data_IF_860748793776
#
_entry.id   IF_860748793776
#
_cell.length_a   1.000
_cell.length_b   1.000
_cell.length_c   1.000
_cell.angle_alpha   90.00
_cell.angle_beta   90.00
_cell.angle_gamma   90.00
#
_symmetry.space_group_name_H-M   'P 1'
#
loop_
_entity.id
_entity.type
_entity.pdbx_description
1 polymer ?
#
# COMPACT_ATOMS: atom_id res chain seq x y z
N UNK A 1 -6.96 -13.74 26.82
CA UNK A 1 -6.06 -13.66 27.34
C UNK A 1 -4.94 -14.34 26.37
N UNK A 2 -5.74 -15.04 25.29
CA UNK A 2 -4.85 -15.98 24.55
C UNK A 2 -3.78 -14.83 23.50
N UNK A 3 -4.82 -13.71 22.65
CA UNK A 3 -4.26 -13.17 21.92
C UNK A 3 -3.59 -11.93 22.82
N UNK A 4 -3.21 -11.74 23.87
CA UNK A 4 -2.36 -10.99 24.45
C UNK A 4 -0.86 -11.70 24.32
N UNK A 5 -1.44 -12.62 24.47
CA UNK A 5 -0.30 -13.62 24.83
C UNK A 5 0.63 -14.00 23.79
N UNK A 6 0.06 -14.03 22.60
CA UNK A 6 0.25 -13.86 20.86
C UNK A 6 0.49 -12.70 20.85
N UNK A 7 0.00 -11.25 21.15
CA UNK A 7 0.87 -9.96 20.96
C UNK A 7 2.06 -10.01 21.07
N UNK A 8 2.29 -10.50 22.44
CA UNK A 8 3.61 -10.46 23.21
C UNK A 8 4.86 -11.08 22.43
N UNK A 9 4.46 -12.73 21.93
CA UNK A 9 5.05 -13.33 21.26
C UNK A 9 5.71 -13.38 19.77
N UNK A 10 5.17 -12.18 19.01
CA UNK A 10 5.00 -12.28 17.71
C UNK A 10 6.66 -11.28 17.47
N UNK A 11 6.94 -10.19 18.20
CA UNK A 11 8.45 -10.03 17.50
C UNK A 11 9.30 -11.08 17.96
N UNK A 12 9.10 -11.83 18.86
CA UNK A 12 10.27 -12.81 18.61
C UNK A 12 10.28 -13.95 17.97
N UNK A 13 9.05 -14.50 17.56
CA UNK A 13 8.25 -15.30 16.55
C UNK A 13 9.19 -14.70 15.30
N UNK A 14 8.67 -13.29 15.05
CA UNK A 14 9.33 -12.97 13.71
C UNK A 14 11.01 -12.88 13.61
N UNK A 15 11.06 -12.18 14.73
CA UNK A 15 13.33 -12.43 15.12
C UNK A 15 13.71 -13.38 14.24
N UNK A 16 12.95 -14.59 15.19
CA UNK A 16 13.38 -16.12 14.78
C UNK A 16 13.00 -16.75 13.34
N UNK A 17 12.04 -16.66 12.95
CA UNK A 17 11.73 -16.77 11.57
C UNK A 17 12.73 -15.76 10.71
N UNK A 18 12.81 -15.00 10.95
CA UNK A 18 13.79 -13.74 10.09
C UNK A 18 15.64 -14.58 10.06
N UNK A 19 16.03 -14.97 11.07
CA UNK A 19 17.03 -15.79 11.51
C UNK A 19 17.14 -17.21 10.76
N UNK A 20 15.89 -17.67 10.62
CA UNK A 20 15.45 -18.99 10.33
C UNK A 20 15.48 -19.35 8.30
N UNK A 21 15.25 -18.18 8.05
CA UNK A 21 14.45 -18.10 6.64
C UNK A 21 15.58 -17.06 5.85
N UNK A 22 16.51 -16.30 6.57
CA UNK A 22 17.88 -15.26 5.82
C UNK A 22 16.70 -14.02 5.87
N UNK A 23 15.79 -13.86 5.31
CA UNK A 23 14.72 -12.91 5.06
C UNK A 23 13.63 -12.98 5.05
N UNK A 24 12.34 -11.88 4.85
CA UNK A 24 10.91 -11.91 4.38
C UNK A 24 10.77 -12.72 3.73
N UNK A 25 11.52 -12.75 2.54
CA UNK A 25 11.27 -13.27 0.93
C UNK A 25 11.39 -14.62 1.22
N UNK A 26 12.57 -14.97 1.54
CA UNK A 26 12.81 -16.45 1.93
C UNK A 26 11.48 -17.12 3.09
N UNK A 27 11.40 -16.38 3.90
CA UNK A 27 10.24 -16.76 4.85
C UNK A 27 8.87 -17.22 4.17
N UNK A 28 8.48 -15.98 2.87
CA UNK A 28 7.41 -15.80 1.97
C UNK A 28 7.60 -17.23 0.88
N UNK A 29 8.61 -18.00 0.17
CA UNK A 29 9.09 -18.82 0.22
C UNK A 29 8.62 -20.29 0.19
N UNK A 30 9.24 -20.28 1.69
CA UNK A 30 8.75 -21.50 2.52
C UNK A 30 7.14 -21.56 2.67
N UNK A 31 6.65 -20.70 3.19
CA UNK A 31 5.39 -20.51 3.44
C UNK A 31 4.32 -20.98 1.98
N UNK A 32 5.01 -20.70 1.00
CA UNK A 32 4.61 -21.65 -0.59
C UNK A 32 4.54 -22.49 -0.72
N UNK A 33 5.84 -22.83 -0.30
CA UNK A 33 6.55 -24.79 -0.57
C UNK A 33 5.27 -25.49 0.11
N UNK A 34 5.67 -25.59 1.65
CA UNK A 34 5.26 -26.44 2.87
C UNK A 34 4.16 -25.96 3.00
N UNK A 35 3.07 -25.29 2.83
CA UNK A 35 1.80 -25.18 3.50
C UNK A 35 2.08 -24.17 4.60
N UNK A 36 0.91 -23.56 4.92
CA UNK A 36 1.04 -22.54 6.06
C UNK A 36 1.17 -23.17 7.37
N UNK A 37 2.22 -23.12 8.43
CA UNK A 37 2.25 -23.23 9.66
C UNK A 37 1.69 -21.74 9.79
N UNK A 38 0.46 -21.67 11.01
CA UNK A 38 -0.07 -20.59 11.33
C UNK A 38 0.81 -19.68 12.24
N UNK A 39 1.95 -20.13 12.50
CA UNK A 39 2.38 -19.13 13.51
C UNK A 39 3.34 -18.39 12.86
N UNK A 40 3.75 -18.79 11.53
CA UNK A 40 4.51 -18.23 10.58
C UNK A 40 3.85 -17.43 9.49
N UNK A 41 2.96 -17.42 8.93
CA UNK A 41 1.97 -16.92 8.48
C UNK A 41 1.41 -15.83 9.49
N UNK A 42 1.41 -15.88 10.79
CA UNK A 42 1.21 -14.53 11.86
C UNK A 42 2.47 -14.18 12.05
N UNK A 43 3.52 -14.20 12.02
CA UNK A 43 4.95 -13.86 11.81
C UNK A 43 4.81 -12.59 10.62
N UNK A 44 4.99 -13.37 8.94
CA UNK A 44 5.02 -13.17 7.93
C UNK A 44 3.73 -11.29 7.89
N UNK A 45 2.70 -12.43 8.65
CA UNK A 45 1.49 -10.97 8.55
C UNK A 45 2.19 -9.81 9.33
N UNK A 46 2.34 -10.19 10.71
CA UNK A 46 2.84 -8.89 11.34
C UNK A 46 3.94 -7.86 11.23
N UNK A 47 4.83 -8.68 10.22
CA UNK A 47 6.17 -7.79 9.30
C UNK A 47 5.74 -6.61 8.25
N UNK A 48 4.44 -7.01 7.63
CA UNK A 48 4.07 -6.05 6.96
C UNK A 48 2.88 -5.08 7.70
N UNK A 49 2.26 -5.49 8.22
CA UNK A 49 1.37 -5.06 9.29
C UNK A 49 1.86 -3.49 10.31
N UNK A 50 3.03 -4.06 10.77
CA UNK A 50 3.75 -3.01 11.28
C UNK A 50 4.17 -1.52 10.43
N UNK A 51 4.12 -1.84 9.08
CA UNK A 51 5.11 -1.07 8.15
C UNK A 51 3.33 -0.24 8.00
N UNK A 52 2.10 -0.55 7.84
CA UNK A 52 0.62 -0.02 7.04
C UNK A 52 1.14 -1.08 5.56
N UNK A 53 1.05 -2.14 5.77
CA UNK A 53 1.33 -2.85 4.35
C UNK A 53 1.23 -4.37 4.15
N UNK A 54 0.65 -5.04 2.96
CA UNK A 54 0.12 -6.21 3.24
C UNK A 54 1.56 -6.80 1.28
N UNK A 55 1.54 -7.61 1.89
CA UNK A 55 2.04 -8.62 0.76
C UNK A 55 1.68 -10.07 0.21
N UNK A 56 0.87 -10.47 -0.47
CA UNK A 56 -0.08 -11.66 -0.73
C UNK A 56 0.80 -12.91 -0.15
N UNK A 57 0.66 -14.05 0.37
CA UNK A 57 1.60 -15.05 0.32
C UNK A 57 1.58 -15.73 -1.11
N UNK A 58 0.55 -15.75 -1.70
CA UNK A 58 0.65 -16.52 -2.86
C UNK A 58 0.76 -15.41 -4.11
N UNK A 59 0.98 -14.30 -3.96
CA UNK A 59 1.52 -13.96 -4.76
C UNK A 59 2.80 -14.00 -5.51
N UNK A 60 3.31 -13.76 -7.48
CA UNK A 60 4.39 -14.27 -7.44
C UNK A 60 5.30 -13.35 -7.52
N UNK A 61 6.35 -13.72 -7.08
CA UNK A 61 7.51 -12.38 -7.42
C UNK A 61 8.64 -13.48 -8.48
N UNK A 62 9.05 -12.32 -9.60
CA UNK A 62 10.17 -13.33 -10.47
C UNK A 62 11.57 -13.04 -9.65
N UNK A 63 11.37 -11.68 -8.70
CA UNK A 63 12.45 -11.66 -8.15
C UNK A 63 12.35 -10.78 -7.55
N UNK A 64 12.98 -10.28 -5.90
CA UNK A 64 12.70 -9.04 -5.06
C UNK A 64 12.43 -8.25 -5.63
N UNK A 65 11.70 -7.17 -5.44
CA UNK A 65 11.32 -5.81 -6.06
C UNK A 65 11.89 -4.56 -5.14
N UNK A 66 12.77 -3.48 -6.00
CA UNK A 66 13.25 -3.03 -4.99
C UNK A 66 12.04 -1.81 -4.49
N UNK A 67 12.34 -1.40 -3.07
CA UNK A 67 11.45 -0.61 -2.30
C UNK A 67 12.09 0.41 -2.21
N UNK A 68 12.42 1.67 -2.95
CA UNK A 68 13.56 2.61 -1.98
C UNK A 68 13.24 3.54 -0.73
N UNK A 69 12.12 3.69 -0.73
CA UNK A 69 11.32 4.08 0.60
C UNK A 69 11.13 2.83 1.37
N UNK A 70 11.93 2.12 1.45
CA UNK A 70 11.17 0.78 2.28
C UNK A 70 9.47 0.27 1.65
N UNK A 71 8.81 -0.51 2.31
CA UNK A 71 7.65 -0.98 2.23
C UNK A 71 6.37 -0.53 2.66
N UNK A 72 6.65 1.57 2.96
CA UNK A 72 5.56 1.82 3.68
C UNK A 72 4.56 1.57 2.80
N UNK A 73 2.74 1.14 3.19
CA UNK A 73 1.15 1.45 2.69
C UNK A 73 1.59 0.66 1.48
N UNK A 74 2.55 -0.11 1.29
CA UNK A 74 2.49 -1.15 0.20
C UNK A 74 1.17 -2.29 0.27
N UNK A 75 0.61 -2.47 -0.67
CA UNK A 75 -0.40 -3.46 -0.87
C UNK A 75 -0.32 -4.41 -2.32
N UNK A 76 -0.24 -5.51 -2.07
CA UNK A 76 0.30 -6.59 -3.14
C UNK A 76 -0.77 -7.76 -2.95
N UNK A 77 -1.65 -8.15 -3.70
CA UNK A 77 -2.47 -8.85 -3.85
C UNK A 77 -2.36 -10.23 -3.63
N UNK A 78 -3.06 -11.53 -3.19
CA UNK A 78 -2.26 -12.37 -3.15
C UNK A 78 -1.82 -13.25 -4.27
N UNK A 79 -2.69 -12.70 -5.68
CA UNK A 79 -2.81 -13.34 -7.22
C UNK A 79 -2.07 -12.60 -8.08
N UNK A 80 -1.61 -11.67 -7.31
CA UNK A 80 -0.65 -10.35 -8.12
C UNK A 80 0.58 -11.14 -8.98
N UNK A 81 0.96 -10.99 -10.24
CA UNK A 81 2.16 -11.62 -10.71
C UNK A 81 3.29 -10.66 -10.78
N UNK A 82 4.66 -10.79 -10.43
CA UNK A 82 5.31 -9.78 -10.22
C UNK A 82 6.86 -9.75 -10.84
N UNK A 83 7.13 -9.42 -12.08
CA UNK A 83 8.64 -9.61 -12.62
C UNK A 83 9.81 -9.31 -12.34
N UNK A 84 10.85 -9.42 -12.72
CA UNK A 84 11.71 -9.22 -12.51
C UNK A 84 12.45 -7.43 -12.23
N UNK A 85 13.27 -7.25 -11.74
CA UNK A 85 13.65 -5.79 -11.47
C UNK A 85 12.50 -4.86 -11.67
N UNK A 86 11.78 -4.78 -10.77
CA UNK A 86 10.31 -4.07 -10.80
C UNK A 86 11.12 -3.16 -9.95
N UNK A 87 10.84 -1.36 -9.58
CA UNK A 87 10.89 -0.36 -8.68
C UNK A 87 9.52 -0.34 -8.26
N UNK A 88 9.06 -0.42 -6.78
CA UNK A 88 7.67 -0.14 -6.09
C UNK A 88 8.03 1.05 -5.16
N UNK A 89 7.42 2.70 -5.31
CA UNK A 89 7.61 3.28 -4.30
C UNK A 89 6.56 2.92 -2.81
N UNK A 90 6.67 3.92 -2.15
CA UNK A 90 5.54 4.14 -0.71
C UNK A 90 4.16 3.92 -1.45
N UNK A 91 3.23 3.11 -0.58
CA UNK A 91 1.76 3.78 -0.54
C UNK A 91 1.01 2.87 -2.06
N UNK A 92 1.88 2.02 -2.61
CA UNK A 92 1.38 1.50 -4.13
C UNK A 92 0.69 0.37 -3.49
N UNK A 93 -0.91 0.43 -4.65
CA UNK A 93 -1.67 -0.62 -4.74
C UNK A 93 -1.18 -1.72 -5.66
N UNK A 94 -1.31 -3.07 -5.72
CA UNK A 94 -0.94 -3.52 -7.04
C UNK A 94 -2.66 -5.04 -6.65
N UNK A 95 -3.19 -4.54 -6.76
CA UNK A 95 -5.02 -4.99 -5.79
C UNK A 95 -5.76 -5.47 -7.05
N UNK A 96 -6.81 -6.66 -6.61
CA UNK A 96 -7.52 -7.30 -7.37
C UNK A 96 -8.88 -6.89 -7.61
N UNK A 97 -9.39 -7.51 -8.16
CA UNK A 97 -10.62 -6.86 -8.80
C UNK A 97 -11.98 -7.92 -8.44
N UNK A 98 -12.43 -8.21 -7.16
CA UNK A 98 -13.04 -9.66 -7.16
C UNK A 98 -14.78 -9.75 -7.20
N UNK A 99 -15.33 -8.28 -7.77
CA UNK A 99 -16.41 -8.15 -8.21
C UNK A 99 -16.62 -9.19 -9.44
N UNK A 100 -17.40 -9.96 -9.88
CA UNK A 100 -17.91 -11.12 -10.93
C UNK A 100 -18.38 -9.94 -12.16
N UNK A 101 -19.28 -8.88 -11.87
CA UNK A 101 -19.69 -8.35 -12.92
C UNK A 101 -18.59 -7.16 -13.41
N UNK A 102 -17.87 -7.45 -12.71
CA UNK A 102 -16.53 -6.04 -13.18
C UNK A 102 -16.40 -6.32 -14.66
N UNK A 103 -15.75 -5.49 -15.35
CA UNK A 103 -15.48 -5.71 -16.70
C UNK A 103 -13.60 -6.38 -16.75
N UNK A 104 -13.27 -6.22 -15.36
CA UNK A 104 -11.75 -6.89 -15.31
C UNK A 104 -11.41 -7.47 -13.92
N UNK A 105 -12.60 -8.63 -13.70
CA UNK A 105 -11.89 -9.41 -12.45
C UNK A 105 -10.25 -10.17 -12.34
N UNK A 106 -9.57 -10.33 -11.17
CA UNK A 106 -8.08 -10.84 -11.09
C UNK A 106 -7.78 -10.11 -10.44
N UNK A 107 -6.40 -10.23 -10.78
CA UNK A 107 -5.12 -9.35 -10.15
C UNK A 107 -4.07 -9.22 -11.22
N UNK A 108 -3.35 -8.25 -10.89
CA UNK A 108 -2.68 -7.73 -11.84
C UNK A 108 -0.97 -8.64 -12.35
N UNK A 109 -0.62 -8.43 -13.36
CA UNK A 109 0.14 -9.22 -14.31
C UNK A 109 1.26 -8.47 -14.32
N UNK A 110 2.12 -7.88 -13.80
CA UNK A 110 3.64 -6.83 -13.96
C UNK A 110 4.84 -7.17 -14.66
N UNK A 111 5.37 -6.84 -15.73
CA UNK A 111 6.10 -7.50 -16.97
C UNK A 111 7.61 -7.04 -15.64
N UNK A 112 8.70 -7.29 -16.63
CA UNK A 112 9.83 -7.17 -16.02
C UNK A 112 10.28 -5.35 -16.08
N UNK A 113 11.10 -4.79 -15.09
CA UNK A 113 11.60 -3.68 -15.31
C UNK A 113 10.82 -2.24 -15.35
N UNK A 114 9.80 -2.64 -14.44
CA UNK A 114 8.77 -1.66 -14.48
C UNK A 114 8.91 -0.95 -13.50
N UNK A 115 8.79 0.52 -13.54
CA UNK A 115 9.08 1.52 -12.54
C UNK A 115 7.66 2.17 -11.71
N UNK A 116 7.36 1.89 -10.33
CA UNK A 116 5.77 2.07 -9.79
C UNK A 116 5.85 3.64 -9.35
N UNK A 117 5.65 4.42 -9.25
CA UNK A 117 5.76 5.63 -8.81
C UNK A 117 4.90 5.69 -7.52
N UNK A 118 4.82 6.59 -6.49
CA UNK A 118 4.06 6.66 -5.03
C UNK A 118 3.20 7.06 -5.28
N UNK A 119 2.02 6.24 -4.66
CA UNK A 119 1.23 6.33 -4.54
C UNK A 119 0.15 5.48 -5.68
N UNK A 120 1.02 5.42 -6.49
CA UNK A 120 -0.09 4.43 -7.93
C UNK A 120 -0.79 3.19 -7.50
N UNK A 121 -2.16 3.00 -8.03
CA UNK A 121 -3.01 1.88 -8.10
C UNK A 121 -3.28 0.86 -9.75
N UNK A 122 -2.68 0.06 -9.70
CA UNK A 122 -2.64 -0.86 -10.58
C UNK A 122 -3.38 -1.90 -10.28
N UNK A 123 -4.91 -2.41 -10.15
CA UNK A 123 -6.53 -2.99 -10.07
C UNK A 123 -7.13 -3.67 -11.03
N UNK A 124 -6.76 -4.75 -10.63
CA UNK A 124 -8.19 -5.80 -11.79
C UNK A 124 -7.10 -6.78 -12.37
N UNK A 125 -7.61 -7.78 -13.20
CA UNK A 125 -7.32 -8.55 -14.11
C UNK A 125 -6.27 -7.62 -15.60
N UNK A 126 -5.43 -6.78 -15.02
CA UNK A 126 -4.76 -6.02 -16.18
C UNK A 126 -3.13 -6.33 -15.71
N UNK A 127 -2.70 -6.08 -17.19
CA UNK A 127 -1.66 -7.02 -17.65
C UNK A 127 -0.39 -5.34 -17.88
N UNK A 128 0.64 -5.62 -17.02
CA UNK A 128 1.52 -4.59 -17.78
C UNK A 128 2.61 -5.14 -18.27
N UNK A 129 2.88 -4.51 -19.04
CA UNK A 129 4.29 -5.04 -20.11
C UNK A 129 5.53 -4.86 -19.71
N UNK A 130 6.24 -5.20 -20.26
CA UNK A 130 7.86 -4.99 -19.72
C UNK A 130 8.38 -3.17 -19.91
N UNK A 131 8.97 -3.10 -19.00
CA UNK A 131 9.63 -1.38 -18.96
C UNK A 131 8.70 -0.22 -18.89
N UNK A 132 7.84 -0.70 -18.37
CA UNK A 132 6.21 -0.01 -17.87
C UNK A 132 6.75 1.23 -16.86
N UNK A 133 6.19 2.51 -17.09
CA UNK A 133 6.32 3.46 -16.18
C UNK A 133 5.03 4.09 -15.33
N UNK A 134 4.64 3.65 -14.82
CA UNK A 134 3.51 4.03 -13.75
C UNK A 134 3.89 5.81 -12.84
N UNK A 135 3.12 6.54 -13.30
CA UNK A 135 3.46 7.94 -12.58
C UNK A 135 2.95 7.76 -11.20
N UNK A 136 3.43 8.24 -10.23
CA UNK A 136 3.17 9.02 -9.24
C UNK A 136 1.61 9.15 -8.60
N UNK A 137 0.94 8.96 -7.92
CA UNK A 137 -0.27 8.39 -8.02
C UNK A 137 -1.30 8.45 -9.07
N UNK A 138 -0.77 7.52 -10.36
CA UNK A 138 -1.58 7.03 -11.04
C UNK A 138 -2.50 5.48 -11.06
N UNK A 139 -3.49 6.04 -11.39
CA UNK A 139 -4.62 4.89 -11.58
C UNK A 139 -4.66 4.06 -12.89
N UNK A 140 -4.27 2.44 -12.87
CA UNK A 140 -4.36 1.73 -13.83
C UNK A 140 -4.76 0.79 -13.98
N UNK A 141 -6.43 0.36 -14.61
CA UNK A 141 -7.36 -0.51 -14.21
C UNK A 141 -7.12 -0.99 -16.19
N UNK A 142 -6.58 -0.79 -16.90
CA UNK A 142 -6.30 -1.25 -18.38
C UNK A 142 -4.93 -1.78 -18.64
N UNK A 143 -4.62 -2.53 -19.55
CA UNK A 143 -3.57 -2.74 -19.81
C UNK A 143 -2.20 -2.23 -20.43
N UNK A 144 -1.26 -2.01 -20.55
CA UNK A 144 -0.43 -1.10 -20.18
C UNK A 144 0.74 -1.82 -21.83
N UNK A 145 0.86 -1.86 -23.13
CA UNK A 145 1.65 -2.51 -23.85
C UNK A 145 3.18 -1.98 -23.28
N UNK A 146 4.19 -3.00 -23.50
CA UNK A 146 5.50 -2.40 -23.49
C UNK A 146 6.06 -1.37 -23.67
N UNK A 147 7.20 -0.58 -22.99
CA UNK A 147 8.04 0.86 -23.01
C UNK A 147 6.82 1.55 -23.53
N UNK A 148 5.72 1.41 -22.26
CA UNK A 148 4.79 2.92 -21.92
C UNK A 148 4.67 3.32 -20.71
N UNK A 149 3.59 4.63 -20.25
CA UNK A 149 3.73 5.21 -19.63
C UNK A 149 2.54 5.98 -19.17
N UNK A 150 2.44 5.55 -17.83
CA UNK A 150 0.92 5.60 -17.66
C UNK A 150 1.35 6.96 -16.62
N UNK A 151 0.39 8.12 -16.76
CA UNK A 151 0.54 9.66 -15.74
C UNK A 151 -1.32 9.63 -15.30
N UNK A 152 -0.96 10.78 -14.00
CA UNK A 152 -1.84 10.90 -14.34
C UNK A 152 -2.70 12.03 -14.76
N UNK A 153 -3.69 12.46 -14.77
CA UNK A 153 -4.48 14.02 -15.46
C UNK A 153 -4.09 14.85 -14.79
N UNK A 154 -3.30 15.77 -15.76
CA UNK A 154 -2.89 17.53 -14.95
C UNK A 154 -3.68 18.18 -14.10
N UNK A 155 -2.82 18.57 -12.97
CA UNK A 155 -3.11 19.09 -11.91
C UNK A 155 -4.16 20.26 -12.34
N UNK A 156 -5.73 20.25 -12.02
CA UNK A 156 -6.28 21.58 -12.22
C UNK A 156 -6.06 22.08 -11.61
N UNK A 157 -5.29 23.45 -11.40
CA UNK A 157 -5.71 24.86 -10.03
C UNK A 157 -6.74 25.77 -10.76
N UNK A 158 -7.55 25.98 -9.42
CA UNK A 158 -8.45 26.25 -9.46
C UNK A 158 -7.96 27.90 -8.57
N UNK A 159 -8.20 29.30 -8.74
CA UNK A 159 -7.47 30.49 -8.07
C UNK A 159 -9.51 30.92 -7.94
N UNK A 160 -9.58 31.38 -6.61
CA UNK A 160 -10.38 31.68 -5.15
C UNK A 160 -10.38 32.83 -4.87
N UNK A 161 -11.31 33.66 -5.40
CA UNK A 161 -10.71 35.08 -4.19
C UNK A 161 -10.57 34.69 -2.53
N UNK A 162 -11.10 34.06 -1.79
CA UNK A 162 -11.04 33.62 -0.72
C UNK A 162 -11.10 32.27 -0.79
N UNK A 163 -10.43 31.25 0.53
CA UNK A 163 -10.48 30.11 1.09
C UNK A 163 -10.11 30.31 2.38
N UNK A 164 -10.83 29.16 3.24
CA UNK A 164 -10.80 29.19 4.92
C UNK A 164 -10.15 27.84 4.94
N UNK A 165 -9.33 27.46 5.54
CA UNK A 165 -8.37 26.12 5.31
C UNK A 165 -8.44 25.98 7.14
N UNK A 166 -9.04 26.55 8.35
CA UNK A 166 -8.56 26.32 9.10
C UNK A 166 -9.14 24.85 9.59
N UNK A 167 -8.08 23.83 9.98
CA UNK A 167 -8.66 23.34 10.87
C UNK A 167 -9.61 23.21 11.86
N UNK A 168 -10.40 22.11 11.94
CA UNK A 168 -11.62 22.06 13.19
C UNK A 168 -11.08 20.37 13.73
N UNK A 169 -11.67 20.50 15.14
CA UNK A 169 -12.05 19.22 15.75
C UNK A 169 -12.45 18.71 17.37
N UNK A 170 -12.43 17.97 17.51
CA UNK A 170 -13.56 18.18 18.36
C UNK A 170 -13.28 16.66 19.37
N UNK A 171 -12.64 17.53 20.67
CA UNK A 171 -12.32 16.77 21.87
C UNK A 171 -12.71 16.70 23.26
N UNK A 172 -13.55 15.70 23.67
CA UNK A 172 -13.81 15.69 24.89
C UNK A 172 -15.66 17.03 24.32
N UNK A 173 -16.29 16.49 23.33
CA UNK A 173 -17.21 17.23 23.37
C UNK A 173 -17.18 18.24 22.88
N UNK A 174 -15.93 19.56 23.29
CA UNK A 174 -15.57 20.91 22.91
C UNK A 174 -14.83 20.75 21.94
N UNK A 175 -15.36 21.53 20.76
CA UNK A 175 -14.76 22.00 19.11
C UNK A 175 -13.42 23.18 19.41
N UNK A 176 -12.33 22.73 18.76
CA UNK A 176 -11.46 23.41 18.85
C UNK A 176 -10.70 23.64 17.19
N UNK A 177 -10.57 24.89 17.01
CA UNK A 177 -9.68 24.99 15.46
C UNK A 177 -7.73 24.99 15.99
N UNK A 178 -7.17 25.06 15.02
CA UNK A 178 -5.94 24.80 15.12
C UNK A 178 -5.49 26.21 14.15
N UNK A 179 -4.19 26.66 14.85
CA UNK A 179 -4.11 27.56 14.37
C UNK A 179 -2.62 28.10 14.82
N UNK A 180 -1.54 29.00 14.35
CA UNK A 180 -0.14 29.23 15.24
C UNK A 180 0.30 28.12 16.49
N UNK A 181 0.51 26.34 15.37
CA UNK A 181 0.89 25.65 16.20
C UNK A 181 0.43 24.74 16.78
N UNK A 182 -0.94 25.04 17.34
CA UNK A 182 -1.54 24.79 18.43
C UNK A 182 -3.28 24.60 18.41
N UNK A 183 -3.88 24.39 19.30
CA UNK A 183 -5.11 23.59 19.68
C UNK A 183 -6.20 25.16 20.07
N UNK A 184 -6.88 26.03 19.75
CA UNK A 184 -7.73 26.81 20.20
C UNK A 184 -8.98 26.42 20.36
N UNK A 185 -9.44 26.81 21.43
CA UNK A 185 -11.16 26.69 21.82
C UNK A 185 -12.07 27.14 20.85
N UNK A 186 -12.79 26.50 19.71
CA UNK A 186 -13.73 27.51 18.87
C UNK A 186 -14.74 28.07 19.97
N UNK A 187 -14.87 29.62 19.49
CA UNK A 187 -15.97 29.91 20.22
C UNK A 187 -16.95 30.87 18.78
N UNK A 188 -18.33 31.04 19.05
CA UNK A 188 -19.24 30.93 18.17
C UNK A 188 -18.82 32.71 17.21
N UNK A 189 -18.43 33.67 18.06
CA UNK A 189 -17.39 34.56 16.80
C UNK A 189 -17.29 34.03 15.30
N UNK A 190 -16.47 33.21 15.96
CA UNK A 190 -15.33 32.99 14.55
C UNK A 190 -15.92 32.00 13.55
N UNK A 191 -17.18 31.38 13.88
CA UNK A 191 -18.48 30.50 12.94
C UNK A 191 -18.73 31.12 11.81
N UNK A 192 -19.24 32.57 12.50
CA UNK A 192 -20.11 33.82 11.63
C UNK A 192 -19.06 34.49 10.96
N UNK A 193 -17.71 34.15 11.06
CA UNK A 193 -16.41 34.94 9.51
C UNK A 193 -16.65 33.94 8.39
N UNK A 194 -16.90 32.88 8.09
CA UNK A 194 -17.04 31.95 7.08
C UNK A 194 -18.11 31.92 6.56
#
# INVERSE_FOLDING_TARGET
MKDLIFALLRPFVMAWALLRFGSIWGLKESLQKEGGHKLLELAYGHYFMRRGSFVGITSELAGTPCFPHGMQGIFISNNAKIGKDVVIFQQVTIGSNTLPDSRRPGSPTIGNRVYIGAGAKIIGGVTIGDNCRIGANAVVYEDMPPNSVAVCAPTRIIQKEHLDNTYYTTLGGTEYYFEDGSLHKSDDEKKRRT
#
